data_IF_499004456101
#
_entry.id   IF_499004456101
#
_cell.length_a   1.000
_cell.length_b   1.000
_cell.length_c   1.000
_cell.angle_alpha   90.00
_cell.angle_beta   90.00
_cell.angle_gamma   90.00
#
_symmetry.space_group_name_H-M   'P 1'
#
loop_
_entity.id
_entity.type
_entity.pdbx_description
1 polymer ?
#
# COMPACT_ATOMS: atom_id res chain seq x y z
N UNK A 1 -10.54 -2.69 3.82
CA UNK A 1 -10.22 -4.15 2.86
C UNK A 1 -10.96 -4.32 2.08
N UNK A 2 -10.81 -5.23 0.77
CA UNK A 2 -11.40 -5.37 -0.16
C UNK A 2 -12.16 -3.94 -0.75
N UNK A 3 -13.37 -3.75 -0.70
CA UNK A 3 -14.16 -2.55 -0.93
C UNK A 3 -13.47 -1.65 -1.19
N UNK A 4 -13.38 -1.27 0.61
CA UNK A 4 -12.39 0.43 1.24
C UNK A 4 -11.22 0.30 0.62
N UNK A 5 -10.61 -0.68 0.11
CA UNK A 5 -9.48 -0.55 -0.70
C UNK A 5 -9.45 -0.20 -2.16
N UNK A 6 -10.39 -0.79 -2.77
CA UNK A 6 -10.85 -0.54 -4.12
C UNK A 6 -11.40 1.05 -3.92
N UNK A 7 -12.19 1.42 -3.21
CA UNK A 7 -12.45 3.14 -2.97
C UNK A 7 -11.71 4.21 -2.77
N UNK A 8 -10.38 4.05 -2.20
CA UNK A 8 -9.49 4.65 -1.78
C UNK A 8 -8.44 4.37 -2.47
N UNK A 9 -7.88 3.43 -3.27
CA UNK A 9 -6.39 3.65 -3.99
C UNK A 9 -6.61 4.40 -5.39
N UNK A 10 -8.12 4.05 -6.12
CA UNK A 10 -8.22 5.30 -7.33
C UNK A 10 -8.11 6.44 -7.14
N UNK A 11 -8.09 7.34 -5.74
CA UNK A 11 -7.90 8.69 -5.53
C UNK A 11 -6.56 9.05 -6.00
N UNK A 12 -6.30 10.32 -6.02
CA UNK A 12 -5.77 11.07 -6.56
C UNK A 12 -4.54 11.18 -5.63
N UNK A 13 -5.35 11.36 -4.34
CA UNK A 13 -4.34 11.69 -3.13
C UNK A 13 -5.26 10.63 -1.77
N UNK A 14 -4.18 9.90 -1.57
CA UNK A 14 -3.88 8.68 -0.94
C UNK A 14 -3.48 9.01 0.45
N UNK A 15 -4.11 9.18 1.84
CA UNK A 15 -3.65 9.22 2.83
C UNK A 15 -3.90 8.48 3.91
N UNK A 16 -2.60 8.07 4.40
CA UNK A 16 -2.65 6.73 5.60
C UNK A 16 -2.37 7.18 6.65
N UNK A 17 -2.58 6.29 7.94
CA UNK A 17 -2.21 6.99 9.36
C UNK A 17 -1.94 5.46 9.74
N UNK A 18 -1.45 5.60 11.24
CA UNK A 18 -0.92 4.75 12.60
C UNK A 18 -2.10 3.62 12.27
N UNK A 19 -3.30 4.03 12.25
CA UNK A 19 -4.36 3.17 12.22
C UNK A 19 -5.08 2.55 11.34
N UNK A 20 -4.60 3.03 9.80
CA UNK A 20 -4.78 2.80 8.74
C UNK A 20 -3.89 0.95 8.42
N UNK A 21 -4.99 0.30 8.27
CA UNK A 21 -5.16 -1.40 7.63
C UNK A 21 -4.87 -2.00 6.39
N UNK A 22 -4.30 -1.94 5.18
CA UNK A 22 -4.41 -2.82 4.36
C UNK A 22 -4.53 -3.75 3.94
N UNK A 23 -5.19 -4.53 3.84
CA UNK A 23 -5.38 -6.20 3.30
C UNK A 23 -6.82 -6.37 2.19
N UNK A 24 -6.09 -7.35 1.07
CA UNK A 24 -6.68 -7.76 -0.09
C UNK A 24 -6.94 -9.81 0.74
N UNK A 25 -8.07 -9.83 1.48
CA UNK A 25 -8.21 -11.02 2.14
C UNK A 25 -8.89 -11.91 0.76
N UNK A 26 -9.53 -11.48 -0.09
CA UNK A 26 -10.50 -11.99 -0.84
C UNK A 26 -10.25 -13.37 -1.37
N UNK A 27 -8.47 -14.02 -1.55
CA UNK A 27 -8.33 -15.14 -2.01
C UNK A 27 -8.41 -15.86 -0.33
N UNK A 28 -8.36 -15.67 0.24
CA UNK A 28 -8.84 -16.67 1.86
C UNK A 28 -10.20 -16.67 1.71
N UNK A 29 -11.21 -16.00 0.94
CA UNK A 29 -12.56 -16.47 0.62
C UNK A 29 -12.49 -17.18 -0.60
N UNK A 30 -11.79 -17.81 -1.43
CA UNK A 30 -11.86 -18.45 -2.70
C UNK A 30 -12.01 -17.31 -3.71
N UNK A 31 -11.93 -16.01 -3.33
CA UNK A 31 -12.20 -15.35 -4.55
C UNK A 31 -11.16 -14.86 -5.23
N UNK A 32 -10.72 -13.81 -6.10
CA UNK A 32 -9.57 -13.00 -6.66
C UNK A 32 -9.61 -11.53 -6.31
N UNK A 33 -8.53 -10.99 -6.15
CA UNK A 33 -8.25 -9.70 -5.58
C UNK A 33 -8.92 -8.90 -6.74
N UNK A 34 -10.55 -8.40 -6.14
CA UNK A 34 -11.22 -7.89 -7.18
C UNK A 34 -11.05 -6.34 -6.95
N UNK A 35 -11.57 -5.20 -7.56
CA UNK A 35 -11.60 -3.79 -7.28
C UNK A 35 -10.43 -2.93 -8.62
N UNK A 36 -9.94 -3.61 -9.19
CA UNK A 36 -8.34 -3.03 -10.00
C UNK A 36 -7.12 -3.69 -8.92
N UNK A 37 -7.85 -4.59 -8.12
CA UNK A 37 -5.84 -5.27 -7.61
C UNK A 37 -5.11 -5.63 -8.65
N UNK A 38 -5.22 -6.17 -9.67
CA UNK A 38 -4.23 -6.59 -10.93
C UNK A 38 -4.31 -4.93 -11.31
N UNK A 39 -4.61 -4.13 -11.45
CA UNK A 39 -3.74 -2.19 -11.65
C UNK A 39 -2.64 -2.10 -10.87
N UNK A 40 -2.72 -1.94 -9.64
CA UNK A 40 -2.46 -0.94 -8.35
C UNK A 40 -1.43 -2.30 -7.98
N UNK A 41 -1.82 -3.44 -7.51
CA UNK A 41 -0.83 -4.53 -7.09
C UNK A 41 0.69 -4.55 -8.40
N UNK A 42 0.08 -4.79 -9.60
CA UNK A 42 1.13 -5.11 -10.82
C UNK A 42 2.21 -3.72 -10.99
N UNK A 43 2.09 -2.95 -9.85
CA UNK A 43 2.73 -1.66 -10.29
C UNK A 43 3.45 -1.54 -8.90
N UNK A 44 3.44 -1.98 -7.70
CA UNK A 44 4.18 -2.11 -6.58
C UNK A 44 5.74 -2.72 -6.84
N UNK A 45 7.00 -2.07 -6.17
CA UNK A 45 8.06 -3.13 -6.50
C UNK A 45 8.64 -4.16 -6.73
N UNK A 46 9.17 -4.68 -6.87
CA UNK A 46 9.43 -6.45 -7.16
C UNK A 46 8.26 -7.39 -7.50
N UNK A 47 8.23 -8.21 -6.47
CA UNK A 47 7.05 -9.06 -6.72
C UNK A 47 6.16 -8.66 -5.63
N UNK A 48 6.05 -7.90 -4.82
CA UNK A 48 5.45 -7.73 -3.82
C UNK A 48 4.07 -7.53 -3.05
N UNK A 49 3.28 -7.40 -4.82
CA UNK A 49 1.79 -7.01 -5.15
C UNK A 49 1.45 -8.57 -5.39
N UNK A 50 2.04 -9.38 -5.71
CA UNK A 50 1.79 -11.01 -6.00
C UNK A 50 1.90 -11.37 -4.73
N UNK A 51 2.83 -11.20 -4.14
CA UNK A 51 2.80 -11.67 -2.39
C UNK A 51 1.79 -11.21 -1.88
N UNK A 52 1.23 -9.81 -1.79
CA UNK A 52 0.23 -9.22 -0.97
C UNK A 52 -1.37 -9.73 -1.61
N UNK A 53 -1.66 -9.60 -2.80
CA UNK A 53 -2.06 -10.61 -3.55
C UNK A 53 -2.87 -11.89 -3.03
N UNK A 54 -1.68 -12.44 -3.27
CA UNK A 54 -1.68 -14.18 -2.94
C UNK A 54 -1.90 -14.17 -1.43
N UNK A 55 -1.02 -13.94 -0.40
CA UNK A 55 -1.28 -13.82 1.09
C UNK A 55 -2.18 -13.44 1.86
N UNK A 56 -3.05 -12.47 1.23
CA UNK A 56 -3.02 -11.21 1.67
C UNK A 56 -2.83 -10.40 2.88
N UNK A 57 -1.51 -10.53 2.88
CA UNK A 57 -1.11 -10.25 4.18
C UNK A 57 -1.28 -8.34 4.52
N UNK A 58 -2.03 -8.63 5.97
CA UNK A 58 -1.78 -6.93 6.23
C UNK A 58 -0.89 -6.25 6.66
N UNK A 59 -1.18 -5.00 5.66
CA UNK A 59 0.17 -3.67 5.62
C UNK A 59 -0.62 -2.82 6.56
N UNK A 60 0.40 -2.16 7.36
CA UNK A 60 0.25 -1.36 8.02
C UNK A 60 0.10 0.40 6.91
N UNK A 61 0.35 1.39 7.48
CA UNK A 61 -0.05 2.86 7.04
C UNK A 61 1.16 3.08 6.09
N UNK A 62 2.26 2.92 7.29
CA UNK A 62 3.73 2.85 6.78
C UNK A 62 4.32 1.93 5.84
N UNK A 63 3.99 0.51 5.99
CA UNK A 63 4.16 0.16 4.59
C UNK A 63 3.46 0.71 3.40
N UNK A 64 2.08 1.30 3.52
CA UNK A 64 1.61 1.48 2.45
C UNK A 64 2.11 1.92 1.84
N UNK A 65 2.83 3.32 2.47
CA UNK A 65 3.69 4.75 2.04
C UNK A 65 5.13 4.12 1.56
N UNK A 66 5.66 3.28 2.05
CA UNK A 66 7.02 2.57 1.92
C UNK A 66 6.57 1.89 0.07
N UNK A 67 5.29 0.90 -0.24
CA UNK A 67 5.71 0.36 -1.01
C UNK A 67 4.94 1.26 -2.23
N UNK A 68 4.02 2.26 -1.79
CA UNK A 68 3.48 3.75 -3.01
C UNK A 68 1.89 3.01 -3.08
N UNK A 69 1.47 2.36 -2.11
CA UNK A 69 0.02 2.20 -2.10
C UNK A 69 -0.85 3.71 -1.11
N UNK A 70 0.20 4.05 -0.59
CA UNK A 70 -0.70 5.42 -0.17
C UNK A 70 0.71 7.03 -0.86
N UNK A 71 -0.14 7.99 -0.67
CA UNK A 71 0.77 8.85 -1.10
C UNK A 71 1.58 9.32 0.10
N UNK A 72 0.69 10.08 0.96
CA UNK A 72 0.92 10.73 2.61
C UNK A 72 0.47 9.96 3.11
N UNK A 73 1.33 10.17 4.46
CA UNK A 73 1.35 10.09 6.01
C UNK A 73 0.95 10.88 6.47
N UNK A 74 -0.39 10.74 7.17
CA UNK A 74 -0.65 11.60 8.43
C UNK A 74 -0.98 11.27 9.75
N UNK A 75 -0.18 11.44 10.65
CA UNK A 75 -0.89 11.31 12.20
C UNK A 75 -2.18 11.38 12.09
N UNK A 76 -2.99 10.50 12.97
CA UNK A 76 -4.29 10.56 13.37
C UNK A 76 -5.14 11.51 14.01
N UNK A 77 -4.49 12.06 14.63
CA UNK A 77 -4.44 13.46 15.55
C UNK A 77 -4.29 15.18 14.50
N UNK A 78 -4.13 15.07 13.84
CA UNK A 78 -3.96 15.85 12.44
C UNK A 78 -4.96 16.00 11.66
N UNK A 79 -5.64 14.70 11.60
CA UNK A 79 -6.01 14.65 10.23
C UNK A 79 -7.46 15.72 10.30
N UNK A 80 -8.10 16.15 11.32
CA UNK A 80 -9.05 16.71 11.71
C UNK A 80 -9.09 18.14 11.16
N UNK A 81 -7.59 18.79 11.72
CA UNK A 81 -6.69 20.18 11.27
C UNK A 81 -6.67 19.99 9.77
N UNK A 82 -6.57 18.26 9.25
CA UNK A 82 -5.97 18.89 7.73
C UNK A 82 -7.62 18.78 6.95
N UNK A 83 -8.51 18.37 7.50
CA UNK A 83 -9.83 18.63 6.92
C UNK A 83 -10.56 19.97 6.71
N UNK A 84 -10.20 20.32 8.24
CA UNK A 84 -10.81 21.81 8.39
C UNK A 84 -9.77 22.78 7.13
N UNK A 85 -8.56 22.73 7.34
CA UNK A 85 -7.55 23.18 5.84
C UNK A 85 -7.99 22.77 4.70
N UNK A 86 -8.71 21.72 4.41
CA UNK A 86 -8.80 21.23 3.18
C UNK A 86 -10.40 21.96 2.68
N UNK A 87 -11.58 21.90 3.26
CA UNK A 87 -12.63 22.65 3.54
C UNK A 87 -12.35 24.29 3.22
N UNK A 88 -11.21 24.62 3.98
CA UNK A 88 -11.18 26.36 3.59
C UNK A 88 -10.81 26.54 2.24
N UNK A 89 -10.09 25.43 1.27
CA UNK A 89 -9.65 25.91 -0.08
C UNK A 89 -10.98 26.00 -0.67
N UNK A 90 -10.93 27.22 -1.73
CA UNK A 90 -12.11 27.51 -2.50
C UNK A 90 -11.49 26.73 -4.05
N UNK A 91 -9.90 26.27 -4.34
CA UNK A 91 -9.66 26.29 -5.36
C UNK A 91 -9.28 24.56 -5.93
N UNK A 92 -9.73 23.89 -6.76
CA UNK A 92 -9.37 22.72 -7.43
C UNK A 92 -8.34 21.95 -8.10
N UNK A 93 -7.15 23.16 -7.33
CA UNK A 93 -5.95 23.04 -8.37
C UNK A 93 -4.73 21.83 -7.05
N UNK A 94 -5.18 20.53 -8.26
CA UNK A 94 -4.29 19.58 -7.81
C UNK A 94 -2.63 19.49 -7.16
N UNK A 95 -2.17 20.73 -7.31
CA UNK A 95 -1.08 21.07 -6.76
C UNK A 95 -0.89 21.92 -5.53
N UNK A 96 -2.15 22.38 -5.37
CA UNK A 96 -2.59 23.12 -3.91
C UNK A 96 -2.46 22.54 -3.24
N UNK A 97 -3.49 21.47 -3.25
CA UNK A 97 -3.81 20.10 -2.11
C UNK A 97 -2.76 19.83 -2.18
N UNK A 98 -2.34 18.94 -2.83
CA UNK A 98 -0.90 18.51 -2.12
C UNK A 98 0.20 19.03 -1.63
N UNK A 99 0.24 20.51 -1.96
CA UNK A 99 1.41 21.02 -1.16
C UNK A 99 0.78 20.86 0.88
N UNK A 100 -0.55 21.30 0.56
CA UNK A 100 -1.48 21.26 2.13
C UNK A 100 -1.17 19.95 2.73
N UNK A 101 -1.19 19.20 2.13
CA UNK A 101 -1.31 17.49 2.56
C UNK A 101 -0.04 17.04 3.00
N UNK A 102 1.05 17.43 1.90
CA UNK A 102 2.43 17.41 2.45
C UNK A 102 3.13 18.67 3.91
N UNK A 103 2.31 19.73 3.96
CA UNK A 103 2.37 20.44 5.44
C UNK A 103 1.59 19.42 6.42
N UNK A 104 0.99 18.53 6.50
CA UNK A 104 0.65 18.16 7.60
C UNK A 104 1.22 16.77 7.63
N UNK A 105 1.93 16.41 6.08
CA UNK A 105 2.42 14.98 6.29
C UNK A 105 3.98 14.79 7.36
N UNK A 106 3.54 13.38 7.86
CA UNK A 106 4.88 12.69 8.27
C UNK A 106 5.37 11.44 7.94
N UNK A 107 6.50 11.88 7.63
CA UNK A 107 7.60 10.47 7.21
C UNK A 107 7.74 9.58 8.75
N UNK A 108 6.67 8.15 8.54
CA UNK A 108 6.80 7.10 9.42
C UNK A 108 8.12 6.09 9.41
N UNK A 109 8.61 5.98 10.25
CA UNK A 109 9.57 4.72 10.86
C UNK A 109 9.04 3.43 10.01
N UNK A 110 9.56 2.69 9.73
CA UNK A 110 8.89 1.43 9.39
C UNK A 110 9.69 0.34 10.13
N UNK A 111 8.30 -0.62 10.81
CA UNK A 111 8.87 -1.68 11.65
C UNK A 111 10.01 -2.26 11.58
N UNK A 112 10.95 -3.24 12.32
CA UNK A 112 11.69 -4.42 11.61
C UNK A 112 11.04 -5.49 11.17
N UNK A 113 9.73 -5.81 11.27
CA UNK A 113 9.35 -6.87 11.12
C UNK A 113 8.17 -6.85 9.99
N UNK A 114 8.31 -5.97 9.37
CA UNK A 114 7.56 -5.14 8.33
C UNK A 114 7.59 -6.38 7.08
N UNK A 115 6.46 -6.77 6.96
CA UNK A 115 6.43 -7.43 5.27
C UNK A 115 7.26 -7.05 4.33
N UNK A 116 7.40 -5.81 3.92
CA UNK A 116 8.38 -4.69 3.49
C UNK A 116 9.94 -4.99 3.30
N UNK A 117 10.42 -5.29 4.53
CA UNK A 117 11.98 -5.78 4.39
C UNK A 117 12.19 -7.28 4.32
N UNK A 118 10.67 -8.00 3.43
CA UNK A 118 11.42 -9.55 3.31
C UNK A 118 12.38 -9.24 2.07
N UNK A 119 13.48 -9.75 1.92
CA UNK A 119 14.31 -9.38 1.09
C UNK A 119 14.15 -9.85 -0.20
N UNK A 120 13.52 -11.28 0.16
CA UNK A 120 13.66 -12.62 -1.07
C UNK A 120 12.56 -11.92 -2.19
N UNK A 121 11.05 -11.02 -1.87
CA UNK A 121 10.10 -10.50 -2.74
C UNK A 121 10.48 -9.28 -3.28
N UNK A 122 11.16 -8.31 -2.74
CA UNK A 122 12.01 -7.10 -4.15
C UNK A 122 13.09 -7.73 -4.40
N UNK A 123 13.80 -8.77 -3.79
CA UNK A 123 15.19 -8.50 -4.85
C UNK A 123 15.06 -9.36 -5.92
N UNK A 124 14.23 -9.74 -6.62
CA UNK A 124 14.29 -10.75 -7.45
C UNK A 124 13.49 -10.08 -9.10
N UNK A 125 14.14 -8.73 -9.17
CA UNK A 125 13.72 -8.30 -10.46
C UNK A 125 14.62 -9.41 -11.60
N UNK A 126 13.44 -9.57 -11.98
CA UNK A 126 14.44 -10.27 -13.50
C UNK A 126 14.64 -11.80 -13.47
N UNK A 127 14.08 -12.64 -12.61
CA UNK A 127 14.18 -14.25 -13.33
C UNK A 127 12.16 -14.60 -13.11
N UNK A 128 11.82 -15.07 -14.21
CA UNK A 128 11.27 -15.82 -14.20
C UNK A 128 11.52 -17.39 -14.41
N UNK A 129 11.83 -17.83 -13.44
CA UNK A 129 11.52 -19.54 -13.42
C UNK A 129 10.12 -19.69 -13.04
N UNK A 130 9.31 -20.26 -14.22
CA UNK A 130 8.79 -21.20 -14.43
C UNK A 130 8.99 -22.27 -12.97
N UNK A 131 8.08 -22.49 -11.79
CA UNK A 131 8.08 -23.81 -11.32
C UNK A 131 9.24 -24.66 -11.10
N UNK A 132 10.44 -24.58 -11.06
CA UNK A 132 11.84 -25.37 -10.41
C UNK A 132 11.43 -25.55 -8.85
N UNK A 133 10.53 -26.94 -8.97
CA UNK A 133 10.54 -27.74 -7.73
C UNK A 133 11.90 -28.18 -7.62
N UNK A 134 12.83 -27.50 -6.81
CA UNK A 134 14.40 -27.65 -6.24
C UNK A 134 13.96 -29.02 -5.85
N UNK A 135 13.91 -30.20 -6.27
CA UNK A 135 14.90 -31.40 -5.90
C UNK A 135 15.89 -31.28 -4.24
N UNK A 136 15.54 -31.82 -3.04
CA UNK A 136 16.09 -32.05 -1.91
C UNK A 136 17.28 -33.64 -2.38
N UNK A 137 18.41 -33.18 -2.26
CA UNK A 137 19.70 -34.04 -1.86
C UNK A 137 19.40 -34.43 -0.47
N UNK A 138 18.76 -35.53 -0.13
CA UNK A 138 18.70 -35.68 1.85
C UNK A 138 20.35 -36.57 0.90
N UNK A 139 21.15 -36.11 2.31
CA UNK A 139 22.38 -36.81 2.75
C UNK A 139 22.28 -37.92 2.41
#
# INVERSE_FOLDING_TARGET
>A
MGGGAGASIHGRFRVATENSLFAMPETALGLFPDVGASYFLSRLPGFFGEYVGLTGTRLDGAEMLACGLATHFVPSVRLSLLEEALCKLDSTDPALISAIIDEYSHQPSLKEQSAYHRPRICSCRGRLPFFVLNDNPAS
#
